data_IF_298875377899
#
_entry.id   IF_298875377899
#
_cell.length_a   1.000
_cell.length_b   1.000
_cell.length_c   1.000
_cell.angle_alpha   90.00
_cell.angle_beta   90.00
_cell.angle_gamma   90.00
#
_symmetry.space_group_name_H-M   'P 1'
#
loop_
_entity.id
_entity.type
_entity.pdbx_description
1 polymer ?
#
# COMPACT_ATOMS: atom_id res chain seq x y z
N UNK A 1 -9.88 9.77 14.02
CA UNK A 1 -9.40 10.80 13.24
C UNK A 1 -10.75 11.40 13.18
N UNK A 2 -10.31 12.79 13.18
CA UNK A 2 -11.07 13.95 13.61
C UNK A 2 -10.80 14.74 12.27
N UNK A 3 -11.88 15.18 11.68
CA UNK A 3 -11.72 15.59 10.16
C UNK A 3 -13.15 16.94 10.37
N UNK A 4 -12.45 18.31 10.13
CA UNK A 4 -13.38 19.22 9.94
C UNK A 4 -12.38 20.41 9.31
N UNK A 5 -13.08 21.22 9.26
CA UNK A 5 -12.86 22.75 8.53
C UNK A 5 -11.63 23.40 9.07
N UNK A 6 -10.80 23.07 10.19
CA UNK A 6 -10.16 23.54 11.19
C UNK A 6 -9.03 22.44 11.02
N UNK A 7 -9.26 21.34 11.74
CA UNK A 7 -8.53 20.40 12.38
C UNK A 7 -8.51 19.00 11.39
N UNK A 8 -7.44 18.22 11.08
CA UNK A 8 -7.19 16.91 10.22
C UNK A 8 -6.14 16.53 11.48
N UNK A 9 -6.80 15.36 11.87
CA UNK A 9 -5.88 14.75 12.97
C UNK A 9 -6.15 13.41 13.17
N UNK A 10 -5.27 12.32 13.66
CA UNK A 10 -5.38 11.40 14.20
C UNK A 10 -5.54 11.13 15.33
N UNK A 11 -6.34 11.17 16.31
CA UNK A 11 -6.45 10.42 17.75
C UNK A 11 -7.11 9.39 17.90
N UNK A 12 -6.40 8.45 19.40
CA UNK A 12 -7.06 7.40 19.72
C UNK A 12 -7.40 7.35 21.37
N UNK A 13 -8.21 6.25 21.61
CA UNK A 13 -8.61 6.34 23.27
C UNK A 13 -8.90 4.94 23.38
N UNK A 14 -8.47 4.44 24.33
CA UNK A 14 -8.30 3.10 24.77
C UNK A 14 -9.97 2.77 25.69
N UNK A 15 -10.65 1.55 25.16
CA UNK A 15 -11.19 1.15 25.63
C UNK A 15 -11.27 0.88 27.28
N UNK A 16 -9.93 0.61 27.89
CA UNK A 16 -9.60 0.22 28.88
C UNK A 16 -8.61 1.19 29.78
N UNK A 17 -9.12 2.58 29.98
CA UNK A 17 -8.57 3.49 30.92
C UNK A 17 -7.07 3.08 31.62
N UNK A 18 -7.03 1.93 32.35
CA UNK A 18 -5.94 1.20 32.52
C UNK A 18 -4.51 0.99 32.20
N UNK A 19 -4.85 0.66 30.96
CA UNK A 19 -4.14 0.34 29.58
C UNK A 19 -3.22 1.67 29.53
N UNK A 20 -1.43 1.93 29.72
CA UNK A 20 -0.93 2.53 28.73
C UNK A 20 -0.05 1.96 27.59
N UNK A 21 -0.53 2.94 26.37
CA UNK A 21 -0.32 2.85 25.12
C UNK A 21 0.58 3.79 24.57
N UNK A 22 1.11 3.83 23.37
CA UNK A 22 1.90 4.81 23.29
C UNK A 22 2.37 4.36 21.43
N UNK A 23 2.22 5.39 20.37
CA UNK A 23 2.79 5.56 19.43
C UNK A 23 3.83 6.35 19.43
N UNK A 24 4.93 5.65 18.63
CA UNK A 24 5.95 6.34 18.52
C UNK A 24 6.86 6.33 17.08
N UNK A 25 6.91 7.62 16.41
CA UNK A 25 8.09 7.43 15.47
C UNK A 25 9.45 7.08 16.40
N UNK A 26 10.42 6.23 15.61
CA UNK A 26 11.34 5.77 16.31
C UNK A 26 12.71 6.51 15.05
N UNK A 27 14.15 6.35 15.50
CA UNK A 27 14.84 7.39 15.13
C UNK A 27 15.26 6.37 13.64
N UNK A 28 15.30 4.78 13.51
CA UNK A 28 14.86 4.33 12.17
C UNK A 28 13.72 4.61 11.29
N UNK A 29 13.03 5.43 11.45
CA UNK A 29 11.75 5.78 10.66
C UNK A 29 10.61 4.86 11.13
N UNK A 30 10.83 4.37 11.85
CA UNK A 30 9.73 3.37 11.83
C UNK A 30 8.57 3.93 13.06
N UNK A 31 7.44 3.49 12.58
CA UNK A 31 6.51 3.97 13.47
C UNK A 31 6.17 2.31 14.42
N UNK A 32 6.13 2.70 15.41
CA UNK A 32 5.54 1.62 16.74
C UNK A 32 4.45 1.29 17.25
N UNK A 33 3.71 0.78 18.05
CA UNK A 33 2.90 1.30 18.87
C UNK A 33 2.82 -0.02 20.01
N UNK A 34 3.45 0.32 21.03
CA UNK A 34 3.77 0.00 22.30
C UNK A 34 2.63 -0.20 23.55
N UNK A 35 2.78 -1.01 24.07
CA UNK A 35 1.45 -1.21 25.28
C UNK A 35 2.53 -1.66 26.65
N UNK A 36 2.45 -0.68 27.91
CA UNK A 36 3.06 -1.09 28.95
C UNK A 36 2.27 -2.29 29.80
N UNK A 37 3.55 -3.30 29.65
CA UNK A 37 2.83 -4.83 30.43
C UNK A 37 3.49 -4.11 32.51
N UNK A 38 2.59 -4.71 32.82
CA UNK A 38 2.82 -3.99 34.09
C UNK A 38 3.15 -4.67 34.92
N UNK A 39 3.19 -6.53 34.59
CA UNK A 39 3.74 -7.59 35.46
C UNK A 39 5.19 -7.31 35.16
N UNK A 40 5.51 -7.43 33.79
CA UNK A 40 6.82 -7.16 33.13
C UNK A 40 7.56 -5.90 32.77
N UNK A 41 7.16 -4.97 33.59
CA UNK A 41 7.66 -3.56 33.89
C UNK A 41 8.92 -3.34 32.85
N UNK A 42 7.54 -3.55 31.29
CA UNK A 42 8.59 -3.29 29.95
C UNK A 42 7.03 -2.63 29.14
N UNK A 43 7.73 -1.87 27.85
CA UNK A 43 6.88 -1.69 26.55
C UNK A 43 6.95 -2.91 26.29
N UNK A 44 5.79 -3.49 25.71
CA UNK A 44 5.20 -4.58 24.46
C UNK A 44 5.04 -3.95 23.45
N UNK A 45 6.09 -4.49 22.44
CA UNK A 45 5.64 -3.69 21.08
C UNK A 45 4.38 -4.43 20.57
N UNK A 46 3.61 -4.14 19.74
CA UNK A 46 1.87 -4.54 19.37
C UNK A 46 2.11 -4.46 17.90
N UNK A 47 2.63 -3.20 17.14
CA UNK A 47 2.61 -3.14 15.70
C UNK A 47 3.96 -1.95 15.29
N UNK A 48 4.42 -2.42 14.42
CA UNK A 48 5.29 -2.14 13.72
C UNK A 48 4.94 -1.56 11.96
N UNK A 49 5.58 -0.38 11.37
CA UNK A 49 4.83 0.21 10.13
C UNK A 49 6.33 1.03 9.97
N UNK A 50 6.76 0.49 8.63
CA UNK A 50 5.93 -0.47 7.88
C UNK A 50 6.29 -1.40 8.23
N UNK A 51 5.24 -2.75 8.11
CA UNK A 51 5.26 -4.12 8.55
C UNK A 51 6.07 -5.18 7.90
N UNK A 52 6.17 -4.74 6.82
CA UNK A 52 6.65 -5.68 5.74
C UNK A 52 6.98 -4.56 4.36
N UNK A 53 8.07 -5.58 3.09
CA UNK A 53 8.12 -4.66 2.28
C UNK A 53 7.14 -4.34 1.51
N UNK A 54 6.20 -4.43 1.62
CA UNK A 54 4.82 -4.31 0.48
C UNK A 54 4.10 -2.87 0.87
N UNK A 55 4.55 -2.50 2.52
CA UNK A 55 3.96 -0.79 2.84
C UNK A 55 5.45 -0.09 2.41
N UNK A 56 6.47 -0.63 1.49
CA UNK A 56 7.51 0.75 0.98
C UNK A 56 6.76 1.01 0.15
N UNK A 57 6.98 2.74 0.08
CA UNK A 57 6.36 3.21 -0.80
C UNK A 57 7.13 3.42 -2.68
N UNK A 58 6.14 3.19 -3.07
CA UNK A 58 6.08 3.30 -5.09
C UNK A 58 7.38 1.63 -5.39
N UNK A 59 6.95 0.79 -4.72
CA UNK A 59 7.70 -0.65 -5.14
C UNK A 59 7.65 -0.71 -6.17
N UNK A 60 6.07 -1.53 -7.01
CA UNK A 60 5.95 -1.54 -8.14
C UNK A 60 5.60 -0.92 -8.98
N UNK A 61 5.86 0.89 -9.11
CA UNK A 61 5.51 1.53 -10.25
C UNK A 61 4.20 2.37 -10.19
N UNK A 62 4.24 3.19 -11.45
CA UNK A 62 2.61 3.23 -11.41
C UNK A 62 1.77 2.32 -12.19
N UNK A 63 0.39 2.02 -11.94
CA UNK A 63 -0.04 0.94 -12.38
C UNK A 63 0.14 -0.54 -11.76
N UNK A 64 1.39 -0.56 -11.13
CA UNK A 64 1.68 -1.95 -10.61
C UNK A 64 0.89 -1.84 -9.19
N UNK A 65 0.72 -3.34 -8.90
CA UNK A 65 0.78 -3.72 -7.60
C UNK A 65 1.30 -4.65 -6.64
N UNK A 66 1.62 -4.77 -5.84
CA UNK A 66 1.97 -5.68 -4.86
C UNK A 66 0.85 -7.03 -4.50
N UNK A 67 1.89 -8.22 -4.70
CA UNK A 67 1.14 -9.56 -5.17
C UNK A 67 2.21 -10.54 -3.85
N UNK A 68 1.12 -10.47 -2.58
CA UNK A 68 1.51 -11.74 -1.90
C UNK A 68 1.41 -13.78 -2.49
N UNK A 69 0.94 -13.33 -3.53
CA UNK A 69 0.08 -15.04 -3.34
C UNK A 69 1.16 -15.30 -5.15
N UNK A 70 1.68 -14.79 -6.11
CA UNK A 70 2.80 -14.76 -7.27
C UNK A 70 3.87 -14.65 -7.15
N UNK A 71 4.72 -15.34 -7.47
CA UNK A 71 6.26 -15.53 -7.55
C UNK A 71 6.80 -14.18 -7.52
N UNK A 72 5.86 -13.57 -8.86
CA UNK A 72 6.68 -12.02 -9.20
C UNK A 72 5.45 -11.13 -8.35
N UNK A 73 6.65 -10.63 -7.64
CA UNK A 73 5.90 -9.64 -5.87
C UNK A 73 5.44 -8.70 -6.52
N UNK A 74 5.33 -7.71 -7.99
CA UNK A 74 4.70 -6.80 -8.72
C UNK A 74 4.04 -7.45 -10.17
N UNK A 75 2.69 -6.64 -10.07
CA UNK A 75 1.81 -7.04 -11.02
C UNK A 75 1.21 -5.78 -11.97
N UNK A 76 1.06 -5.84 -13.35
CA UNK A 76 -0.16 -4.85 -13.29
C UNK A 76 -1.33 -4.91 -12.99
N UNK A 77 -2.13 -3.51 -12.99
CA UNK A 77 -3.38 -3.80 -13.07
C UNK A 77 -4.13 -4.29 -13.68
N UNK A 78 -5.36 -4.79 -13.35
CA UNK A 78 -6.17 -5.45 -14.35
C UNK A 78 -5.75 -6.48 -15.95
N UNK A 79 -4.11 -6.81 -16.22
CA UNK A 79 -3.65 -7.97 -16.81
C UNK A 79 -5.04 -8.62 -17.41
N UNK A 80 -4.61 -8.43 -19.13
CA UNK A 80 -3.50 -7.80 -19.84
C UNK A 80 -3.76 -6.74 -20.57
N UNK A 81 -4.92 -5.86 -19.72
CA UNK A 81 -4.94 -4.48 -19.87
C UNK A 81 -3.92 -3.28 -19.77
N UNK A 82 -2.80 -3.92 -18.92
CA UNK A 82 -1.72 -3.12 -18.63
C UNK A 82 -0.82 -3.74 -18.64
N UNK A 83 0.47 -3.44 -19.03
CA UNK A 83 1.67 -4.39 -19.67
C UNK A 83 2.69 -3.32 -18.71
N UNK A 84 3.85 -4.13 -18.67
CA UNK A 84 5.09 -3.56 -17.96
C UNK A 84 5.74 -2.68 -18.96
N UNK A 85 5.87 -1.10 -18.44
CA UNK A 85 6.95 -0.26 -19.50
C UNK A 85 7.99 -1.07 -19.79
N UNK A 86 8.80 -1.18 -19.31
CA UNK A 86 9.67 -1.95 -19.59
C UNK A 86 10.25 -3.35 -19.25
N UNK A 87 9.67 -4.21 -20.28
CA UNK A 87 9.22 -5.51 -20.26
C UNK A 87 10.94 -6.26 -19.41
N UNK A 88 12.13 -6.01 -20.29
CA UNK A 88 13.27 -6.45 -19.54
C UNK A 88 13.60 -6.23 -18.18
N UNK A 89 13.39 -4.89 -17.64
CA UNK A 89 13.74 -4.63 -16.87
C UNK A 89 12.59 -5.44 -15.68
N UNK A 90 11.55 -5.83 -16.07
CA UNK A 90 10.47 -6.57 -15.01
C UNK A 90 10.81 -7.72 -15.16
N UNK A 91 11.08 -8.85 -16.05
CA UNK A 91 11.82 -10.01 -15.97
C UNK A 91 13.33 -10.07 -14.93
N UNK A 92 13.92 -8.66 -14.62
CA UNK A 92 14.88 -8.69 -13.89
C UNK A 92 14.57 -8.00 -12.30
N UNK A 93 13.32 -8.34 -12.36
CA UNK A 93 13.02 -7.84 -11.34
C UNK A 93 12.41 -6.31 -10.77
N UNK A 94 13.30 -5.28 -11.77
CA UNK A 94 13.19 -4.14 -11.76
C UNK A 94 11.69 -3.47 -11.94
N UNK A 95 10.73 -3.35 -11.32
CA UNK A 95 9.21 -2.89 -11.46
C UNK A 95 9.69 -1.59 -11.24
N UNK A 96 10.62 -0.46 -11.36
CA UNK A 96 10.39 0.49 -10.71
C UNK A 96 9.93 1.60 -12.02
N UNK A 97 9.74 1.34 -13.39
CA UNK A 97 9.54 1.70 -14.46
C UNK A 97 7.98 1.16 -14.37
N UNK A 98 6.81 0.92 -13.96
CA UNK A 98 6.12 0.10 -13.56
C UNK A 98 4.95 -0.29 -14.72
N UNK A 99 4.17 0.04 -14.88
CA UNK A 99 2.80 -0.43 -16.22
C UNK A 99 2.52 0.53 -16.82
N UNK A 100 2.07 0.17 -17.77
CA UNK A 100 1.24 1.38 -18.90
C UNK A 100 -0.36 0.39 -19.27
N UNK A 101 -0.95 0.84 -20.18
CA UNK A 101 -1.97 0.95 -20.73
C UNK A 101 -1.30 -0.01 -21.46
N UNK A 102 -2.49 -0.84 -22.23
CA UNK A 102 -1.94 -1.91 -23.58
C UNK A 102 -2.81 -1.13 -24.89
N UNK A 103 -3.51 -0.56 -23.88
CA UNK A 103 -4.49 0.00 -25.13
C UNK A 103 -4.58 1.66 -25.05
N UNK A 104 -4.75 2.86 -25.76
CA UNK A 104 -5.29 3.98 -25.30
C UNK A 104 -6.45 4.50 -24.96
N UNK A 105 -6.69 4.96 -24.46
CA UNK A 105 -8.21 5.40 -24.10
C UNK A 105 -8.84 6.47 -25.58
N UNK A 106 -9.67 6.43 -26.13
CA UNK A 106 -10.09 7.17 -26.68
C UNK A 106 -11.36 7.88 -26.15
N UNK A 107 -11.46 8.85 -25.56
CA UNK A 107 -12.49 9.54 -25.21
C UNK A 107 -13.73 10.00 -26.02
N UNK A 108 -13.34 10.49 -27.01
CA UNK A 108 -14.46 10.95 -28.07
C UNK A 108 -14.96 9.65 -28.65
N UNK A 109 -14.78 8.48 -28.35
CA UNK A 109 -15.59 7.18 -28.77
C UNK A 109 -15.69 6.72 -27.43
N UNK A 110 -15.55 6.75 -26.74
CA UNK A 110 -15.83 6.24 -25.29
C UNK A 110 -14.12 4.88 -25.36
N UNK A 111 -14.34 3.39 -24.69
CA UNK A 111 -13.37 3.03 -24.49
C UNK A 111 -13.55 1.94 -25.77
N UNK A 112 -13.09 1.87 -26.50
CA UNK A 112 -12.97 0.83 -27.67
C UNK A 112 -12.21 -0.29 -26.87
N UNK A 113 -13.00 -1.39 -26.46
CA UNK A 113 -12.67 -2.30 -26.05
C UNK A 113 -13.88 -3.30 -24.62
N UNK A 114 -14.68 -2.18 -24.59
CA UNK A 114 -16.27 -2.64 -23.84
C UNK A 114 -17.49 -2.87 -25.14
N UNK A 115 -17.11 -3.55 -25.88
CA UNK A 115 -17.96 -3.79 -27.54
C UNK A 115 -17.98 -5.51 -26.71
N UNK A 116 -19.16 -5.53 -25.48
CA UNK A 116 -19.77 -7.08 -25.71
C UNK A 116 -20.33 -6.99 -26.68
N UNK A 117 -20.46 -7.83 -27.37
CA UNK A 117 -21.30 -8.85 -28.24
C UNK A 117 -22.02 -9.27 -26.99
N UNK A 118 -23.08 -8.97 -26.98
CA UNK A 118 -24.37 -9.70 -26.29
C UNK A 118 -25.85 -9.91 -27.56
N UNK A 119 -26.32 -11.21 -27.84
CA UNK A 119 -27.20 -11.39 -28.80
C UNK A 119 -28.10 -10.84 -29.10
#
# INVERSE_FOLDING_TARGET
MVINETLVAFTFNLINISVVSRLTLISSGEVQRSVWVEDAKHWQLMVRLPKDICDSYNICGAYGSWSTVKTQRCLCLDEPKFVPRNSKGWEDADWSGGCMRRTSLDCENGPKGMRSSMP
#
